data_IF_044107331549
#
_entry.id   IF_044107331549
#
_cell.length_a   1.000
_cell.length_b   1.000
_cell.length_c   1.000
_cell.angle_alpha   90.00
_cell.angle_beta   90.00
_cell.angle_gamma   90.00
#
_symmetry.space_group_name_H-M   'P 1'
#
loop_
_entity.id
_entity.type
_entity.pdbx_description
1 polymer ?
#
# COMPACT_ATOMS: atom_id res chain seq x y z
N UNK A 1 16.99 3.99 -4.51
CA UNK A 1 15.78 3.47 -3.14
C UNK A 1 16.16 3.41 -1.98
N UNK A 2 17.64 2.91 -1.87
CA UNK A 2 17.75 2.43 -0.54
C UNK A 2 18.27 3.58 0.81
N UNK A 3 19.11 4.74 -0.74
CA UNK A 3 19.80 6.22 -0.08
C UNK A 3 18.75 6.56 0.43
N UNK A 4 17.73 6.96 0.22
CA UNK A 4 16.51 8.10 0.06
C UNK A 4 16.17 7.49 1.51
N UNK A 5 15.66 5.91 1.41
CA UNK A 5 14.70 5.07 2.54
C UNK A 5 15.86 5.90 3.87
N UNK A 6 17.16 5.63 4.25
CA UNK A 6 17.57 5.70 5.17
C UNK A 6 17.55 7.19 6.00
N UNK A 7 18.14 8.27 4.52
CA UNK A 7 17.66 9.11 5.32
C UNK A 7 16.22 9.98 5.71
N UNK A 8 15.45 9.04 4.78
CA UNK A 8 13.91 9.63 5.88
C UNK A 8 14.23 8.72 7.02
N UNK A 9 14.14 7.61 7.23
CA UNK A 9 14.67 7.07 8.53
C UNK A 9 15.41 8.28 9.37
N UNK A 10 17.03 8.76 8.58
CA UNK A 10 16.94 9.40 10.08
C UNK A 10 16.46 10.73 10.20
N UNK A 11 15.91 11.59 9.42
CA UNK A 11 14.95 12.80 9.49
C UNK A 11 14.09 12.14 10.09
N UNK A 12 13.36 10.94 10.18
CA UNK A 12 11.98 10.88 10.73
C UNK A 12 12.07 10.38 12.37
N UNK A 13 13.26 9.21 12.76
CA UNK A 13 13.85 9.24 13.96
C UNK A 13 14.74 9.90 14.53
N UNK A 14 15.16 10.60 14.21
CA UNK A 14 16.56 11.87 14.80
C UNK A 14 16.09 12.93 16.04
N UNK A 15 16.81 13.13 15.97
CA UNK A 15 17.16 14.29 17.76
C UNK A 15 15.86 14.89 18.02
N UNK A 16 16.06 16.13 16.45
CA UNK A 16 15.21 16.85 16.22
C UNK A 16 13.88 16.38 15.86
N UNK A 17 13.19 15.14 15.66
CA UNK A 17 11.69 14.62 15.78
C UNK A 17 11.27 14.34 17.33
N UNK A 18 12.52 13.77 17.91
CA UNK A 18 12.11 13.15 18.88
C UNK A 18 12.43 14.59 20.15
N UNK A 19 12.97 15.58 19.79
CA UNK A 19 12.61 16.72 20.76
C UNK A 19 11.09 17.46 20.31
N UNK A 20 10.92 17.61 18.96
CA UNK A 20 9.18 17.83 18.81
C UNK A 20 8.46 17.14 19.09
N UNK A 21 7.99 16.12 19.26
CA UNK A 21 7.55 14.72 19.82
C UNK A 21 7.29 15.13 21.62
N UNK A 22 8.44 15.05 22.23
CA UNK A 22 8.90 15.55 23.42
C UNK A 22 8.21 16.91 23.51
N UNK A 23 8.21 17.76 22.89
CA UNK A 23 8.34 19.26 23.64
C UNK A 23 6.25 19.29 23.09
N UNK A 24 6.02 19.29 22.34
CA UNK A 24 4.78 18.55 22.21
C UNK A 24 3.68 18.32 22.46
N UNK A 25 4.42 16.82 23.25
CA UNK A 25 3.49 16.07 24.42
C UNK A 25 3.34 16.79 25.57
N UNK A 26 3.62 17.64 25.94
CA UNK A 26 3.47 18.56 26.95
C UNK A 26 3.09 20.31 26.89
N UNK A 27 3.42 20.33 25.18
CA UNK A 27 2.93 21.84 24.86
C UNK A 27 1.75 21.38 24.42
N UNK A 28 0.37 20.51 24.38
CA UNK A 28 -0.29 20.66 23.47
C UNK A 28 -1.52 21.59 23.16
N UNK A 29 -1.73 22.94 24.36
CA UNK A 29 -2.16 24.06 24.50
C UNK A 29 -1.67 24.74 23.22
N UNK A 30 -0.53 24.80 22.79
CA UNK A 30 0.17 25.86 21.75
C UNK A 30 -0.65 25.50 20.35
N UNK A 31 -1.32 24.13 20.38
CA UNK A 31 -1.20 23.65 19.06
C UNK A 31 -3.52 24.10 19.31
N UNK A 32 -3.57 24.44 17.48
CA UNK A 32 -4.78 24.40 17.19
C UNK A 32 -5.56 22.94 17.16
N UNK A 33 -6.51 23.21 17.37
CA UNK A 33 -7.60 21.65 17.51
C UNK A 33 -7.24 20.61 16.18
N UNK A 34 -6.42 21.12 14.95
CA UNK A 34 -6.73 20.58 13.43
C UNK A 34 -4.94 20.68 13.85
N UNK A 35 -4.02 21.12 14.24
CA UNK A 35 -2.58 21.01 14.54
C UNK A 35 -2.52 19.72 15.57
N UNK A 36 -3.40 19.39 16.29
CA UNK A 36 -3.51 18.22 17.55
C UNK A 36 -3.85 17.29 16.78
N UNK A 37 -4.50 17.03 15.83
CA UNK A 37 -4.84 16.14 15.46
C UNK A 37 -3.85 15.45 14.24
N UNK A 38 -3.08 16.65 13.87
CA UNK A 38 -2.20 16.56 12.92
C UNK A 38 -0.64 15.65 13.66
N UNK A 39 -0.74 16.61 14.95
CA UNK A 39 0.61 15.78 15.88
C UNK A 39 0.15 14.71 16.60
N UNK A 40 -0.74 14.01 16.51
CA UNK A 40 -1.40 12.83 17.03
C UNK A 40 -0.78 11.70 15.38
N UNK A 41 -1.18 12.19 14.53
CA UNK A 41 -0.30 11.24 13.54
C UNK A 41 0.59 11.20 13.01
N UNK A 42 1.38 12.37 13.56
CA UNK A 42 2.91 12.40 13.73
C UNK A 42 3.43 11.55 14.94
N UNK A 43 3.15 11.46 16.04
CA UNK A 43 3.34 10.62 16.75
C UNK A 43 3.44 9.09 16.37
N UNK A 44 2.27 9.18 15.98
CA UNK A 44 2.10 7.28 15.63
C UNK A 44 2.79 6.99 14.76
N UNK A 45 3.54 7.78 13.45
CA UNK A 45 4.27 7.77 12.65
C UNK A 45 6.00 7.45 12.79
N UNK A 46 6.26 8.38 13.58
CA UNK A 46 7.45 8.40 14.66
C UNK A 46 7.70 7.13 15.49
N UNK A 47 6.38 6.75 15.75
CA UNK A 47 6.62 5.89 17.06
C UNK A 47 6.77 4.69 16.52
N UNK A 48 6.26 4.42 14.95
CA UNK A 48 5.88 3.27 14.14
C UNK A 48 7.37 3.05 13.42
N UNK A 49 7.96 4.07 13.00
CA UNK A 49 9.29 4.39 11.96
C UNK A 49 10.75 3.80 13.68
N UNK A 50 10.79 4.58 14.33
CA UNK A 50 11.41 4.33 15.56
C UNK A 50 11.34 3.47 16.09
N UNK A 51 10.41 2.28 16.25
CA UNK A 51 10.55 0.66 16.72
C UNK A 51 11.47 0.07 15.87
N UNK A 52 11.58 0.06 14.72
CA UNK A 52 12.09 -0.26 13.94
C UNK A 52 13.87 -0.39 14.13
N UNK A 53 14.53 -0.90 14.35
CA UNK A 53 16.41 -0.88 14.24
C UNK A 53 16.81 0.07 12.88
N UNK A 54 17.70 0.65 13.05
CA UNK A 54 18.34 1.48 11.43
C UNK A 54 18.56 0.59 10.79
N UNK A 55 19.37 -0.81 10.70
CA UNK A 55 20.05 -1.05 10.31
C UNK A 55 19.14 -2.07 9.37
N UNK A 56 18.02 -2.89 9.85
CA UNK A 56 16.84 -3.84 9.84
C UNK A 56 15.98 -2.98 9.01
N UNK A 57 15.65 -1.94 9.00
CA UNK A 57 14.74 -0.42 8.34
C UNK A 57 15.57 -1.06 7.13
N UNK A 58 16.75 -0.82 6.74
CA UNK A 58 17.68 -0.37 5.89
C UNK A 58 17.63 -1.58 5.07
N UNK A 59 18.40 -2.55 5.61
CA UNK A 59 17.70 -3.74 5.00
C UNK A 59 16.35 -4.70 4.24
N UNK A 60 15.51 -3.82 5.50
CA UNK A 60 13.96 -4.23 4.22
C UNK A 60 13.88 -3.15 3.52
N UNK A 61 14.46 -1.91 3.19
CA UNK A 61 14.18 -1.23 2.39
C UNK A 61 15.14 -1.55 0.77
N UNK A 62 16.29 -2.20 1.04
CA UNK A 62 17.23 -3.37 0.03
C UNK A 62 16.67 -3.84 -0.79
N UNK A 63 16.20 -5.00 0.53
CA UNK A 63 15.13 -6.59 0.04
C UNK A 63 14.25 -5.98 -0.67
N UNK A 64 13.27 -4.87 -0.17
CA UNK A 64 11.64 -4.47 -1.10
C UNK A 64 12.42 -4.16 -2.30
N UNK A 65 13.14 -3.72 -2.48
CA UNK A 65 14.00 -2.58 -4.12
C UNK A 65 14.12 -4.33 -4.98
N UNK A 66 14.94 -4.62 -4.46
CA UNK A 66 15.81 -5.80 -5.28
C UNK A 66 14.47 -6.93 -5.12
N UNK A 67 13.36 -7.33 -4.32
CA UNK A 67 12.32 -8.30 -4.31
C UNK A 67 11.38 -7.77 -5.43
N UNK A 68 11.01 -6.30 -5.52
CA UNK A 68 10.32 -5.45 -6.87
C UNK A 68 10.67 -6.37 -8.30
N UNK A 69 12.40 -5.94 -8.55
CA UNK A 69 12.76 -6.23 -9.07
C UNK A 69 12.97 -8.08 -10.00
N UNK A 70 12.76 -8.75 -9.27
CA UNK A 70 12.62 -10.08 -8.71
C UNK A 70 11.07 -10.71 -9.39
N UNK A 71 10.14 -9.82 -8.80
CA UNK A 71 9.28 -10.48 -9.37
C UNK A 71 8.24 -9.80 -10.65
N UNK A 72 9.00 -8.65 -10.56
CA UNK A 72 8.89 -8.09 -12.15
C UNK A 72 9.36 -9.16 -13.55
N UNK A 73 10.62 -9.43 -13.19
CA UNK A 73 10.96 -10.49 -14.23
C UNK A 73 10.48 -11.77 -14.09
N UNK A 74 10.07 -12.33 -13.02
CA UNK A 74 9.31 -13.77 -12.49
C UNK A 74 8.05 -13.99 -12.75
N UNK A 75 7.31 -12.51 -13.05
CA UNK A 75 5.75 -12.29 -13.61
C UNK A 75 5.77 -12.12 -15.54
N UNK A 76 6.83 -11.81 -16.05
CA UNK A 76 7.17 -11.22 -17.10
C UNK A 76 7.73 -13.17 -17.54
N UNK A 77 8.18 -13.91 -17.40
CA UNK A 77 8.61 -15.46 -17.21
C UNK A 77 7.13 -16.33 -17.03
N UNK A 78 6.80 -15.68 -16.40
CA UNK A 78 5.79 -16.90 -15.69
C UNK A 78 6.37 -18.03 -14.74
N UNK A 79 7.22 -17.53 -14.18
CA UNK A 79 8.32 -18.42 -12.81
C UNK A 79 8.69 -17.60 -11.58
N UNK A 80 7.28 -18.25 -11.12
CA UNK A 80 7.19 -18.29 -9.45
C UNK A 80 9.08 -18.60 -9.09
N UNK A 81 9.87 -19.13 -9.14
CA UNK A 81 11.03 -19.62 -8.40
C UNK A 81 11.82 -18.80 -8.57
N UNK A 82 11.80 -17.34 -9.90
CA UNK A 82 12.70 -16.24 -9.59
C UNK A 82 12.12 -15.67 -8.95
N UNK A 83 10.85 -15.04 -7.89
CA UNK A 83 10.95 -14.22 -6.68
C UNK A 83 10.31 -15.20 -5.52
N UNK A 84 10.72 -16.63 -5.43
CA UNK A 84 10.20 -17.32 -4.11
C UNK A 84 11.23 -17.06 -3.38
N UNK A 85 12.50 -17.22 -3.00
CA UNK A 85 13.64 -16.62 -2.82
C UNK A 85 13.16 -15.06 -1.63
N UNK A 86 13.35 -14.36 -2.74
CA UNK A 86 13.23 -12.99 -2.40
C UNK A 86 11.52 -12.50 -1.58
N UNK A 87 10.38 -13.36 -2.06
CA UNK A 87 8.97 -13.75 -1.24
C UNK A 87 9.41 -13.93 0.39
N UNK A 88 9.78 -15.32 0.66
CA UNK A 88 10.71 -15.70 1.92
C UNK A 88 10.99 -14.72 3.12
N UNK A 89 12.17 -13.70 2.26
CA UNK A 89 12.87 -13.11 3.42
C UNK A 89 11.98 -11.81 3.41
N UNK A 90 11.08 -11.49 2.48
CA UNK A 90 10.35 -10.03 3.10
C UNK A 90 8.90 -10.43 4.17
N UNK A 91 8.43 -12.02 3.61
CA UNK A 91 7.80 -12.33 4.88
C UNK A 91 8.48 -12.69 6.26
N UNK A 92 9.95 -13.02 6.32
CA UNK A 92 10.24 -13.59 7.16
C UNK A 92 10.47 -11.53 8.53
N UNK A 93 10.83 -10.95 6.98
CA UNK A 93 11.07 -9.65 7.81
C UNK A 93 10.30 -9.07 8.29
N UNK A 94 8.53 -9.09 7.49
CA UNK A 94 7.47 -8.66 8.31
C UNK A 94 7.01 -8.82 9.60
N UNK A 95 7.56 -10.53 9.70
CA UNK A 95 7.34 -11.06 10.55
C UNK A 95 7.78 -10.84 12.03
N UNK A 96 8.83 -10.56 11.71
CA UNK A 96 10.18 -9.19 12.28
C UNK A 96 9.71 -8.11 13.41
N UNK A 97 9.09 -7.62 12.47
CA UNK A 97 8.67 -6.34 12.22
C UNK A 97 7.41 -6.21 13.69
N UNK A 98 6.59 -7.68 13.04
CA UNK A 98 5.32 -7.61 14.11
C UNK A 98 5.65 -7.33 15.72
N UNK A 99 6.91 -7.94 15.88
CA UNK A 99 7.04 -8.03 17.40
C UNK A 99 7.69 -6.59 18.22
N UNK A 100 8.01 -5.66 17.23
CA UNK A 100 8.51 -4.52 17.45
C UNK A 100 7.10 -3.36 17.47
N UNK A 101 5.90 -3.81 16.28
CA UNK A 101 4.78 -2.95 16.65
C UNK A 101 3.87 -3.63 17.68
N UNK A 102 3.88 -4.76 17.84
CA UNK A 102 2.60 -5.35 18.49
C UNK A 102 2.43 -4.51 20.25
N UNK A 103 1.33 -4.53 20.16
CA UNK A 103 0.91 -3.67 21.62
C UNK A 103 -0.01 -5.03 22.23
N UNK A 104 -1.51 -4.65 22.08
CA UNK A 104 -2.38 -5.60 22.49
C UNK A 104 -3.50 -6.38 21.38
N UNK A 105 -2.81 -6.12 20.40
CA UNK A 105 -3.31 -6.72 18.92
C UNK A 105 -4.06 -8.55 18.98
N UNK A 106 -5.09 -8.91 19.09
CA UNK A 106 -5.18 -10.19 19.36
C UNK A 106 -4.45 -11.11 18.13
N UNK A 107 -4.41 -10.64 17.04
CA UNK A 107 -3.44 -11.42 16.15
C UNK A 107 -2.32 -11.27 15.42
N UNK A 108 -1.13 -11.57 15.41
CA UNK A 108 -0.20 -11.10 14.23
C UNK A 108 -0.28 -10.21 13.12
N UNK A 109 -1.44 -10.45 12.19
CA UNK A 109 -1.45 -9.84 11.24
C UNK A 109 -3.00 -8.44 11.80
N UNK A 110 -3.57 -8.56 12.78
CA UNK A 110 -4.01 -7.09 13.19
C UNK A 110 -2.64 -6.35 13.29
N UNK A 111 -2.10 -6.47 14.01
CA UNK A 111 -0.88 -5.77 13.85
C UNK A 111 -0.18 -5.29 12.40
N UNK A 112 -0.39 -5.92 11.25
CA UNK A 112 0.07 -5.44 10.09
C UNK A 112 -1.37 -4.46 9.08
N UNK A 113 -2.27 -4.84 9.51
CA UNK A 113 -3.88 -4.27 9.53
C UNK A 113 -3.86 -2.74 9.62
N UNK A 114 -3.52 -2.66 11.38
CA UNK A 114 -3.30 -1.23 11.92
C UNK A 114 -2.48 -0.15 11.26
N UNK A 115 -1.47 -1.02 10.33
CA UNK A 115 -0.27 -0.10 9.44
C UNK A 115 -1.29 0.46 8.63
N UNK A 116 -2.12 0.00 8.07
CA UNK A 116 -2.86 0.70 6.52
C UNK A 116 -4.26 1.39 7.03
N UNK A 117 -4.87 0.74 8.17
CA UNK A 117 -6.31 0.69 8.39
C UNK A 117 -6.41 0.79 10.24
N UNK A 118 -6.18 1.60 10.51
CA UNK A 118 -6.35 1.69 11.97
C UNK A 118 -7.61 1.32 13.04
N UNK A 119 -7.77 0.12 13.85
CA UNK A 119 -8.60 -0.56 14.31
C UNK A 119 -9.61 -1.40 13.19
N UNK A 120 -8.66 -1.98 12.22
CA UNK A 120 -9.17 -2.77 11.63
C UNK A 120 -8.96 -4.32 11.97
N UNK A 121 -9.56 -5.11 12.42
CA UNK A 121 -9.27 -6.66 12.58
C UNK A 121 -9.61 -7.91 11.47
N UNK A 122 -8.82 -8.56 11.74
CA UNK A 122 -9.59 -10.16 11.32
C UNK A 122 -10.57 -10.50 11.51
N UNK A 123 -10.69 -10.06 13.00
CA UNK A 123 -12.28 -10.32 13.28
C UNK A 123 -13.71 -9.61 12.08
N UNK A 124 -13.24 -8.54 12.41
CA UNK A 124 -14.07 -7.50 11.86
C UNK A 124 -13.97 -7.55 10.13
N UNK A 125 -12.51 -8.56 9.64
CA UNK A 125 -12.82 -8.33 7.81
C UNK A 125 -13.01 -9.69 7.64
N UNK A 126 -13.59 -11.06 9.34
CA UNK A 126 -14.00 -12.08 8.37
C UNK A 126 -15.48 -12.02 8.88
N UNK A 127 -16.16 -11.12 8.75
CA UNK A 127 -17.36 -10.63 9.00
C UNK A 127 -18.05 -9.98 7.48
N UNK A 128 -16.72 -9.27 7.70
CA UNK A 128 -17.29 -8.64 6.47
C UNK A 128 -17.24 -9.53 4.56
N UNK A 129 -15.98 -10.02 5.19
CA UNK A 129 -15.50 -11.17 3.97
C UNK A 129 -17.37 -12.17 3.62
N UNK A 130 -17.19 -12.54 5.03
CA UNK A 130 -18.48 -13.29 4.57
C UNK A 130 -19.66 -13.16 4.04
N UNK A 131 -20.20 -12.11 4.72
CA UNK A 131 -21.29 -11.13 3.74
C UNK A 131 -20.97 -10.72 2.92
N UNK A 132 -20.02 -10.32 1.99
CA UNK A 132 -19.65 -10.04 0.61
C UNK A 132 -19.47 -11.48 -0.48
N UNK A 133 -18.76 -12.44 0.09
CA UNK A 133 -19.19 -13.76 -0.58
C UNK A 133 -20.48 -14.26 -0.91
N UNK A 134 -20.94 -13.89 0.51
CA UNK A 134 -22.29 -14.59 0.33
C UNK A 134 -23.22 -13.90 -0.79
N UNK A 135 -23.29 -12.23 -0.72
CA UNK A 135 -24.10 -12.09 -1.80
C UNK A 135 -23.65 -12.05 -3.42
N UNK A 136 -21.95 -12.29 -3.38
CA UNK A 136 -21.23 -12.21 -4.59
C UNK A 136 -21.81 -13.22 -5.39
N UNK A 137 -22.12 -14.78 -4.70
CA UNK A 137 -22.32 -16.03 -5.44
C UNK A 137 -23.69 -15.73 -4.73
N UNK A 138 -24.33 -15.43 -4.27
CA UNK A 138 -26.06 -15.57 -4.70
C UNK A 138 -26.30 -14.48 -6.08
N UNK A 139 -25.50 -13.82 -6.24
CA UNK A 139 -25.45 -12.35 -7.48
C UNK A 139 -25.54 -13.41 -8.90
N UNK A 140 -23.94 -14.01 -8.17
CA UNK A 140 -23.23 -14.69 -9.85
C UNK A 140 -24.46 -15.77 -9.97
N UNK A 141 -25.28 -16.89 -8.93
CA UNK A 141 -25.85 -17.57 -9.17
C UNK A 141 -27.37 -16.97 -10.21
N UNK A 142 -27.47 -15.85 -9.44
CA UNK A 142 -28.79 -15.13 -10.05
C UNK A 142 -28.83 -15.00 -11.62
N UNK A 143 -27.16 -14.58 -11.97
CA UNK A 143 -26.85 -14.18 -13.43
C UNK A 143 -26.28 -15.00 -14.19
N UNK A 144 -25.66 -16.27 -13.54
CA UNK A 144 -25.56 -17.71 -14.42
C UNK A 144 -27.81 -18.52 -14.78
N UNK A 145 -28.69 -18.49 -14.00
CA UNK A 145 -29.48 -18.56 -14.11
C UNK A 145 -30.47 -17.82 -14.76
N UNK A 146 -30.19 -16.66 -14.45
CA UNK A 146 -31.35 -15.86 -15.23
C UNK A 146 -30.90 -14.46 -15.92
N UNK A 147 -29.46 -14.51 -15.77
CA UNK A 147 -28.90 -13.42 -16.89
C UNK A 147 -28.88 -13.65 -18.34
N UNK A 148 -29.32 -12.32 -18.73
CA UNK A 148 -29.09 -12.55 -20.40
C UNK A 148 -27.31 -12.00 -20.55
N UNK A 149 -26.68 -13.30 -21.00
CA UNK A 149 -25.28 -12.34 -22.14
C UNK A 149 -25.15 -11.20 -23.02
N UNK A 150 -24.52 -10.02 -22.65
CA UNK A 150 -24.60 -9.43 -23.50
C UNK A 150 -24.10 -9.17 -24.69
N UNK A 151 -23.98 -9.14 -26.12
CA UNK A 151 -22.97 -9.30 -26.89
C UNK A 151 -22.07 -8.32 -26.53
N UNK A 152 -20.95 -9.13 -26.44
CA UNK A 152 -19.59 -8.48 -26.20
C UNK A 152 -18.58 -9.01 -27.66
N UNK A 153 -18.75 -9.37 -28.07
CA UNK A 153 -17.74 -9.64 -29.52
C UNK A 153 -17.05 -8.46 -29.80
N UNK A 154 -17.83 -7.25 -29.88
CA UNK A 154 -17.12 -5.75 -30.15
C UNK A 154 -16.22 -5.08 -29.30
N UNK A 155 -15.96 -6.24 -27.76
CA UNK A 155 -14.81 -5.63 -27.11
C UNK A 155 -13.43 -6.29 -27.21
N UNK A 156 -13.69 -7.02 -28.37
CA UNK A 156 -12.11 -7.94 -29.02
C UNK A 156 -11.71 -7.00 -30.07
N UNK A 157 -12.34 -6.19 -30.90
CA UNK A 157 -11.60 -5.29 -31.48
C UNK A 157 -10.47 -4.50 -31.57
N UNK A 158 -9.55 -4.71 -32.59
CA UNK A 158 -8.33 -3.93 -32.67
C UNK A 158 -8.77 -2.34 -32.53
N UNK A 159 -8.13 -1.69 -31.66
CA UNK A 159 -8.68 -0.20 -31.53
C UNK A 159 -6.72 0.36 -31.13
N UNK A 160 -6.46 0.98 -32.02
CA UNK A 160 -5.27 1.85 -32.20
C UNK A 160 -4.89 2.41 -31.10
N UNK A 161 -3.31 2.21 -30.06
CA UNK A 161 -3.51 2.76 -28.72
C UNK A 161 -3.19 3.83 -28.71
N UNK A 162 -3.02 5.19 -29.74
CA UNK A 162 -3.16 6.25 -30.31
C UNK A 162 -4.41 6.34 -29.59
N UNK A 163 -5.70 6.22 -29.85
CA UNK A 163 -7.24 6.54 -29.88
C UNK A 163 -7.57 5.82 -28.47
N UNK A 164 -7.14 5.17 -28.02
CA UNK A 164 -7.09 4.38 -26.45
C UNK A 164 -6.48 5.83 -25.86
N UNK A 165 -5.34 5.55 -26.07
CA UNK A 165 -4.76 6.75 -24.96
C UNK A 165 -5.47 8.54 -25.14
N UNK A 166 -5.55 8.86 -26.10
CA UNK A 166 -6.82 10.25 -26.28
C UNK A 166 -7.55 9.80 -25.65
N UNK A 167 -8.74 8.66 -25.76
CA UNK A 167 -9.84 8.68 -24.59
C UNK A 167 -9.52 8.13 -23.45
N UNK A 168 -8.58 8.14 -22.95
CA UNK A 168 -8.28 7.53 -21.98
C UNK A 168 -8.12 9.11 -21.08
N UNK A 169 -7.14 10.25 -21.91
CA UNK A 169 -6.92 11.06 -21.54
C UNK A 169 -8.31 11.86 -21.31
N UNK A 170 -8.88 11.99 -22.38
CA UNK A 170 -10.13 12.77 -22.72
C UNK A 170 -11.26 12.41 -21.24
N UNK A 171 -11.08 11.25 -21.04
CA UNK A 171 -11.81 10.69 -20.07
C UNK A 171 -11.54 11.27 -18.64
N UNK A 172 -10.06 11.12 -18.22
CA UNK A 172 -9.63 11.72 -17.44
C UNK A 172 -10.09 13.11 -16.74
N UNK A 173 -9.89 13.97 -17.74
CA UNK A 173 -10.11 15.27 -18.33
C UNK A 173 -11.63 16.02 -17.36
N UNK A 174 -12.62 14.91 -17.64
CA UNK A 174 -14.08 14.92 -17.84
C UNK A 174 -13.86 14.46 -16.16
N UNK A 175 -13.61 13.58 -15.74
CA UNK A 175 -13.38 13.44 -14.25
C UNK A 175 -12.37 14.38 -13.29
N UNK A 176 -12.38 15.66 -14.38
CA UNK A 176 -11.31 16.87 -13.02
C UNK A 176 -9.78 16.18 -12.68
N UNK A 177 -9.87 15.37 -13.47
CA UNK A 177 -7.99 15.15 -13.36
C UNK A 177 -7.32 16.53 -14.19
N UNK A 178 -6.79 17.48 -13.31
CA UNK A 178 -6.24 18.43 -14.27
C UNK A 178 -4.77 17.45 -14.56
N UNK A 179 -4.16 18.07 -15.81
CA UNK A 179 -3.22 17.54 -16.75
C UNK A 179 -1.60 17.33 -15.62
N UNK A 180 -1.63 18.17 -14.40
CA UNK A 180 -0.42 18.71 -13.85
C UNK A 180 -0.63 16.91 -12.75
N UNK A 181 -1.42 16.52 -12.30
CA UNK A 181 -1.28 15.75 -11.40
C UNK A 181 -1.11 14.04 -12.04
N UNK A 182 -1.27 13.59 -13.66
CA UNK A 182 -0.97 12.29 -13.92
C UNK A 182 0.17 12.69 -14.69
N UNK A 183 1.48 13.30 -15.32
CA UNK A 183 2.26 13.30 -15.47
C UNK A 183 3.66 12.80 -14.86
N UNK A 184 3.60 12.65 -13.82
CA UNK A 184 4.19 12.25 -12.82
C UNK A 184 4.78 10.72 -12.83
N UNK A 185 3.29 9.58 -13.59
CA UNK A 185 3.26 8.45 -13.80
C UNK A 185 3.00 7.66 -14.69
N UNK A 186 3.06 8.48 -16.12
CA UNK A 186 3.44 7.89 -17.42
C UNK A 186 5.14 7.39 -17.87
N UNK A 187 5.49 6.99 -17.11
CA UNK A 187 7.16 5.98 -17.32
C UNK A 187 6.72 5.00 -18.96
N UNK A 188 7.59 5.29 -19.72
CA UNK A 188 7.22 4.20 -20.71
C UNK A 188 7.32 2.86 -20.40
N UNK A 189 7.02 2.29 -19.70
CA UNK A 189 6.70 0.36 -19.49
C UNK A 189 5.64 -0.23 -20.64
N UNK A 190 6.75 -0.48 -21.67
CA UNK A 190 6.44 -1.05 -23.09
C UNK A 190 6.85 -0.44 -24.11
N UNK A 191 7.67 -0.95 -24.37
CA UNK A 191 8.69 -1.63 -25.76
C UNK A 191 9.99 -2.74 -25.34
N UNK A 192 9.54 -3.58 -24.85
CA UNK A 192 10.10 -5.33 -24.73
C UNK A 192 8.63 -5.92 -25.12
#
# INVERSE_FOLDING_TARGET
MSYLSSKYFQVATGTEAAELVAYFKQHRDLLTDDEQKLFDRYVTDYEEVAAIPEDEYTAFGKLSSAGQDAWTKAREADDYQLFAPALKELIATKKRFISYWRKDEATPYDVLLNQFEPGLTVAKLDDVFEALKNGIMDLQHDIQTQGTEPESDFLSREIPIELQRAYVWDAAQRMTLKKVVLMIRFIPLCKI
#
